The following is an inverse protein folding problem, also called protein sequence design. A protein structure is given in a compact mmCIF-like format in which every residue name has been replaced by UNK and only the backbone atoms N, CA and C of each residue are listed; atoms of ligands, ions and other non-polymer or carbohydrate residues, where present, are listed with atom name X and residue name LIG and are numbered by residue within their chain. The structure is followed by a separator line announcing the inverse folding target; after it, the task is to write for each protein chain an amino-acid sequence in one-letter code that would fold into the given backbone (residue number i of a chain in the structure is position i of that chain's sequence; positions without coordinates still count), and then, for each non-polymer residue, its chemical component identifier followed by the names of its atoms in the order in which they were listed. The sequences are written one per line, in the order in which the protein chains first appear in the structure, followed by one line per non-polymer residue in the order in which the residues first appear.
data_IF_599091291229
#
_entry.id   IF_599091291229
#
_cell.length_a   1.000
_cell.length_b   1.000
_cell.length_c   1.000
_cell.angle_alpha   90.00
_cell.angle_beta   90.00
_cell.angle_gamma   90.00
#
_symmetry.space_group_name_H-M   'P 1'
#
loop_
_entity.id
_entity.type
_entity.pdbx_description
1 polymer ?
#
# COMPACT_ATOMS: atom_id res chain seq x y z
N UNK A 1 2.31 -21.17 -14.01
CA UNK A 1 1.15 -21.69 -13.50
C UNK A 1 0.45 -21.57 -14.89
N UNK A 2 -0.32 -23.02 -15.37
CA UNK A 2 -0.93 -23.30 -16.57
C UNK A 2 -2.23 -23.70 -16.42
N UNK A 3 -2.49 -23.26 -15.06
CA UNK A 3 -4.34 -23.35 -14.33
C UNK A 3 -5.05 -22.23 -15.37
N UNK A 4 -4.58 -21.67 -15.58
CA UNK A 4 -5.41 -20.28 -16.50
C UNK A 4 -5.55 -21.21 -18.09
N UNK A 5 -4.91 -22.08 -18.77
CA UNK A 5 -5.21 -22.77 -20.03
C UNK A 5 -4.33 -21.68 -20.84
N UNK A 6 -3.97 -21.06 -20.54
CA UNK A 6 -3.59 -19.95 -21.98
C UNK A 6 -2.16 -20.67 -22.79
N UNK A 7 -1.32 -21.40 -21.99
CA UNK A 7 -0.56 -22.07 -22.44
C UNK A 7 -0.29 -23.66 -22.02
N UNK A 8 -0.01 -24.16 -23.21
CA UNK A 8 0.08 -25.81 -23.29
C UNK A 8 1.40 -26.23 -21.98
N UNK A 9 2.82 -25.48 -21.99
CA UNK A 9 3.86 -25.49 -21.27
C UNK A 9 4.19 -24.73 -20.55
N UNK A 10 5.07 -24.73 -19.52
CA UNK A 10 5.34 -23.79 -18.60
C UNK A 10 6.67 -23.14 -19.20
N UNK A 11 7.48 -23.72 -20.21
CA UNK A 11 8.32 -22.82 -20.94
C UNK A 11 7.74 -21.96 -21.80
N UNK A 12 6.68 -22.10 -22.27
CA UNK A 12 5.49 -21.25 -23.25
C UNK A 12 5.29 -20.54 -22.24
N UNK A 13 4.99 -20.40 -21.19
CA UNK A 13 4.92 -19.50 -19.96
C UNK A 13 5.83 -18.83 -20.28
N UNK A 14 6.77 -18.97 -19.80
CA UNK A 14 7.95 -17.87 -19.53
C UNK A 14 8.36 -17.26 -20.97
N UNK A 15 8.26 -17.95 -22.17
CA UNK A 15 8.68 -17.51 -23.31
C UNK A 15 7.37 -16.62 -23.51
N UNK A 16 6.38 -16.79 -23.67
CA UNK A 16 5.29 -15.24 -23.67
C UNK A 16 5.14 -14.51 -22.66
N UNK A 17 5.53 -14.49 -21.53
CA UNK A 17 5.71 -13.37 -20.53
C UNK A 17 6.71 -12.75 -20.68
N UNK A 18 8.12 -13.00 -20.74
CA UNK A 18 9.37 -12.45 -21.49
C UNK A 18 8.79 -11.63 -22.35
N UNK A 19 8.38 -12.13 -23.37
CA UNK A 19 7.98 -11.69 -24.97
C UNK A 19 7.22 -10.47 -24.94
N UNK A 20 6.25 -10.47 -23.79
CA UNK A 20 5.47 -9.63 -23.68
C UNK A 20 5.46 -8.31 -22.86
N UNK A 21 6.77 -7.97 -22.76
CA UNK A 21 7.79 -7.49 -21.52
C UNK A 21 7.41 -7.44 -20.15
N UNK A 22 6.96 -8.69 -19.29
CA UNK A 22 6.90 -8.91 -18.32
C UNK A 22 8.22 -8.97 -17.86
N UNK A 23 9.16 -8.03 -17.11
CA UNK A 23 10.56 -8.45 -16.98
C UNK A 23 10.30 -8.80 -15.32
N UNK A 24 9.57 -8.59 -14.30
CA UNK A 24 9.49 -8.93 -13.24
C UNK A 24 8.64 -10.02 -13.00
N UNK A 25 8.68 -10.89 -12.07
CA UNK A 25 7.82 -11.93 -11.69
C UNK A 25 8.30 -12.21 -10.20
N UNK A 26 6.73 -11.54 -9.87
CA UNK A 26 6.60 -11.55 -8.27
C UNK A 26 6.24 -12.59 -7.05
N UNK A 27 6.72 -13.99 -7.86
CA UNK A 27 6.93 -14.74 -7.47
C UNK A 27 8.40 -15.98 -7.78
N UNK A 28 8.27 -17.24 -7.48
CA UNK A 28 9.31 -17.78 -7.38
C UNK A 28 9.09 -18.40 -9.17
N UNK A 29 8.57 -18.09 -10.29
CA UNK A 29 8.24 -19.09 -11.25
C UNK A 29 9.50 -18.73 -12.35
N UNK A 30 9.89 -17.59 -12.60
CA UNK A 30 11.09 -17.01 -13.30
C UNK A 30 12.55 -17.61 -12.38
N UNK A 31 12.43 -18.16 -11.70
CA UNK A 31 14.05 -18.63 -10.71
C UNK A 31 13.75 -20.23 -11.18
N UNK A 32 12.61 -20.59 -11.35
CA UNK A 32 12.40 -21.95 -11.25
C UNK A 32 12.20 -22.46 -12.71
N UNK A 33 12.00 -21.49 -13.69
CA UNK A 33 11.93 -21.89 -14.84
C UNK A 33 12.51 -21.69 -16.36
N UNK A 34 13.14 -20.81 -15.80
CA UNK A 34 14.04 -19.66 -16.95
C UNK A 34 15.17 -20.77 -17.63
N UNK A 35 15.83 -21.65 -16.95
CA UNK A 35 16.51 -22.66 -17.13
C UNK A 35 16.05 -23.36 -18.43
N UNK A 36 15.31 -24.09 -17.74
CA UNK A 36 14.74 -25.07 -18.64
C UNK A 36 14.16 -24.78 -20.01
N UNK A 37 13.66 -23.45 -19.84
CA UNK A 37 13.51 -22.78 -21.11
C UNK A 37 14.33 -22.05 -22.04
N UNK A 38 15.57 -22.01 -21.72
CA UNK A 38 16.63 -21.71 -22.56
C UNK A 38 16.98 -22.85 -23.20
N UNK A 39 17.40 -24.11 -22.12
CA UNK A 39 17.88 -25.46 -22.59
C UNK A 39 16.75 -25.87 -23.95
N UNK A 40 15.75 -25.95 -23.96
CA UNK A 40 14.17 -26.18 -24.50
C UNK A 40 14.59 -24.99 -25.44
N UNK A 41 15.18 -23.76 -25.66
CA UNK A 41 15.19 -23.12 -27.40
C UNK A 41 13.96 -21.94 -26.88
N UNK A 42 13.09 -21.83 -25.89
CA UNK A 42 11.47 -21.49 -26.45
C UNK A 42 12.07 -19.86 -25.73
N UNK A 43 13.10 -18.95 -25.27
CA UNK A 43 13.66 -18.20 -24.81
C UNK A 43 15.01 -18.42 -25.64
N UNK A 44 15.51 -16.88 -25.51
CA UNK A 44 17.16 -16.64 -25.80
C UNK A 44 17.62 -15.97 -24.56
N UNK A 45 18.92 -15.78 -24.61
CA UNK A 45 19.63 -14.95 -23.34
C UNK A 45 19.45 -13.49 -23.59
N UNK A 46 19.33 -12.93 -24.82
CA UNK A 46 18.46 -12.09 -25.22
C UNK A 46 17.27 -11.22 -24.65
N UNK A 47 16.69 -12.18 -24.22
CA UNK A 47 15.11 -12.44 -23.84
C UNK A 47 15.08 -11.68 -22.43
N UNK A 48 15.85 -12.33 -21.55
CA UNK A 48 16.84 -12.20 -20.13
C UNK A 48 17.19 -10.53 -20.22
N UNK A 49 18.45 -10.53 -20.88
CA UNK A 49 18.93 -9.55 -21.46
C UNK A 49 18.07 -8.09 -21.36
N UNK A 50 17.39 -7.85 -22.25
CA UNK A 50 15.88 -7.28 -22.43
C UNK A 50 15.24 -6.56 -20.52
N UNK A 51 14.86 -7.87 -20.14
CA UNK A 51 14.09 -7.77 -18.75
C UNK A 51 15.22 -7.09 -18.01
N UNK A 52 16.21 -8.11 -18.06
CA UNK A 52 17.11 -7.35 -16.87
C UNK A 52 17.89 -5.63 -17.00
N UNK A 53 18.02 -5.03 -18.41
CA UNK A 53 17.92 -3.87 -18.56
C UNK A 53 17.46 -2.94 -18.82
N UNK A 54 16.24 -3.16 -18.60
CA UNK A 54 14.88 -2.91 -18.07
C UNK A 54 15.09 -2.51 -16.76
N UNK A 55 14.73 -3.34 -16.13
CA UNK A 55 15.43 -3.28 -14.95
C UNK A 55 16.09 -2.84 -14.20
N UNK A 56 17.19 -2.71 -14.37
CA UNK A 56 18.40 -1.83 -14.38
C UNK A 56 18.34 -0.52 -14.44
N UNK A 57 17.90 0.10 -15.85
CA UNK A 57 17.79 1.28 -16.30
C UNK A 57 16.37 1.84 -15.14
N UNK A 58 15.92 1.53 -14.65
CA UNK A 58 14.55 1.79 -13.66
C UNK A 58 16.13 2.15 -12.15
N UNK A 59 16.42 1.24 -11.78
CA UNK A 59 17.31 1.39 -10.99
C UNK A 59 18.30 2.69 -10.71
N UNK A 60 18.54 2.30 -11.98
CA UNK A 60 19.97 3.44 -12.47
C UNK A 60 19.13 5.14 -12.54
N UNK A 61 18.22 5.38 -12.93
CA UNK A 61 17.33 6.66 -13.00
C UNK A 61 16.85 7.08 -11.43
N UNK A 62 16.59 5.79 -10.81
CA UNK A 62 16.49 6.39 -9.14
C UNK A 62 17.83 6.63 -8.46
N UNK A 63 18.78 6.76 -8.75
CA UNK A 63 19.76 7.11 -8.55
C UNK A 63 20.54 5.70 -8.06
N UNK A 64 20.60 4.57 -7.77
CA UNK A 64 20.45 3.09 -6.68
C UNK A 64 22.13 3.04 -6.73
N UNK A 65 22.48 3.22 -8.01
CA UNK A 65 23.91 3.43 -7.83
C UNK A 65 24.76 4.35 -7.84
N UNK A 66 24.50 5.63 -7.48
CA UNK A 66 25.34 6.81 -7.27
C UNK A 66 25.63 6.65 -5.53
N UNK A 67 26.58 7.76 -5.41
CA UNK A 67 27.27 8.04 -3.56
C UNK A 67 25.52 8.64 -2.75
N UNK A 68 25.36 7.43 -2.04
CA UNK A 68 24.63 8.10 -0.97
C UNK A 68 24.41 9.48 -0.33
N UNK A 69 25.71 10.34 -0.66
CA UNK A 69 25.84 11.42 0.13
C UNK A 69 25.22 12.40 -1.35
N UNK A 70 24.90 12.17 -2.32
CA UNK A 70 24.49 12.66 -3.68
C UNK A 70 23.03 12.18 -3.76
N UNK A 71 22.54 11.31 -3.51
CA UNK A 71 20.87 11.33 -3.27
C UNK A 71 19.80 11.54 -2.65
N UNK A 72 19.61 12.36 -2.81
CA UNK A 72 18.23 13.41 -1.75
C UNK A 72 17.43 12.08 -0.78
N UNK A 73 17.13 11.25 -1.58
CA UNK A 73 15.92 10.08 -0.72
C UNK A 73 16.75 9.24 0.12
N UNK A 74 18.11 9.24 -0.06
CA UNK A 74 19.39 8.68 0.45
C UNK A 74 19.65 9.15 1.83
N UNK A 75 18.82 10.20 2.49
CA UNK A 75 19.46 11.24 3.48
C UNK A 75 18.04 11.41 4.34
N UNK A 76 17.14 11.01 3.74
CA UNK A 76 15.60 10.16 4.69
C UNK A 76 16.30 9.63 6.05
N UNK A 77 15.81 9.89 7.08
CA UNK A 77 15.92 9.20 8.28
C UNK A 77 14.44 8.61 8.64
N UNK A 78 14.54 7.93 10.35
CA UNK A 78 13.53 8.12 10.79
C UNK A 78 12.80 9.41 11.54
N UNK A 79 13.36 10.62 11.26
CA UNK A 79 13.13 12.00 11.86
C UNK A 79 12.17 12.70 10.92
N UNK A 80 12.16 11.91 9.62
CA UNK A 80 11.24 11.86 8.20
C UNK A 80 9.93 11.12 8.02
N UNK A 81 9.53 10.68 9.40
CA UNK A 81 8.84 9.41 9.40
C UNK A 81 7.86 9.61 10.69
N UNK A 82 6.59 10.18 10.10
CA UNK A 82 5.63 10.23 11.83
C UNK A 82 5.80 11.53 12.15
N UNK A 83 5.85 12.65 10.98
CA UNK A 83 5.66 14.61 11.12
C UNK A 83 4.66 14.33 11.75
N UNK A 84 4.24 15.15 11.92
CA UNK A 84 3.09 16.62 12.67
C UNK A 84 2.63 16.66 11.02
N UNK A 85 3.41 17.39 9.88
CA UNK A 85 2.58 17.54 8.90
C UNK A 85 1.69 16.06 8.43
N UNK A 86 2.80 15.19 8.37
CA UNK A 86 2.23 13.58 8.43
C UNK A 86 0.81 13.49 8.67
N UNK A 87 0.79 13.55 10.01
CA UNK A 87 -0.08 13.28 10.37
C UNK A 87 -1.89 13.88 10.39
N UNK A 88 -1.34 15.74 10.44
CA UNK A 88 -2.22 16.72 9.78
C UNK A 88 -2.38 16.02 8.63
N UNK A 89 -1.40 15.59 7.31
CA UNK A 89 -2.30 14.89 6.48
C UNK A 89 -3.47 13.92 6.30
N UNK A 90 -2.66 13.05 7.35
CA UNK A 90 -3.99 11.59 7.75
C UNK A 90 -4.91 11.87 8.12
N UNK A 91 -5.21 13.02 9.25
CA UNK A 91 -6.46 13.30 9.48
C UNK A 91 -7.14 14.32 8.87
N UNK A 92 -6.70 15.03 7.96
CA UNK A 92 -7.46 16.09 6.84
C UNK A 92 -8.18 14.89 5.69
N UNK A 93 -7.32 13.84 5.43
CA UNK A 93 -7.60 13.29 4.45
C UNK A 93 -9.07 12.10 4.88
N UNK A 94 -8.98 12.06 6.34
CA UNK A 94 -9.87 11.40 7.05
C UNK A 94 -11.60 11.92 6.81
N UNK A 95 -11.18 13.21 7.46
CA UNK A 95 -12.17 14.10 7.53
C UNK A 95 -12.55 14.46 6.13
N UNK A 96 -11.77 14.69 4.95
CA UNK A 96 -12.61 14.67 3.70
C UNK A 96 -13.14 13.44 2.84
N UNK A 97 -13.23 12.46 3.61
CA UNK A 97 -13.30 11.12 3.22
C UNK A 97 -14.93 10.67 3.74
N UNK A 98 -15.22 11.28 5.09
CA UNK A 98 -16.73 11.02 5.44
C UNK A 98 -17.48 11.65 4.97
N UNK A 99 -18.87 10.82 4.09
CA UNK A 99 -20.11 11.02 3.38
C UNK A 99 -20.97 11.18 4.70
N UNK A 100 -21.86 12.32 4.61
CA UNK A 100 -22.94 12.17 5.29
C UNK A 100 -24.03 11.92 4.34
N UNK A 101 -24.73 10.32 4.58
CA UNK A 101 -25.63 9.92 3.89
C UNK A 101 -27.41 11.10 4.09
N UNK A 102 -27.39 10.89 5.66
CA UNK A 102 -28.03 10.84 6.07
C UNK A 102 -28.58 12.30 7.01
N UNK A 103 -29.08 13.01 6.81
CA UNK A 103 -29.38 14.47 8.09
C UNK A 103 -31.30 14.48 8.33
N UNK A 104 -31.52 14.27 9.38
CA UNK A 104 -32.97 14.10 9.55
C UNK A 104 -33.10 15.27 10.45
N UNK A 105 -34.29 16.68 10.48
CA UNK A 105 -34.89 17.54 11.26
C UNK A 105 -33.05 18.33 11.95
N UNK A 106 -32.16 18.28 10.94
CA UNK A 106 -30.78 19.14 11.23
C UNK A 106 -30.26 18.69 12.87
N UNK A 107 -30.21 17.53 12.91
CA UNK A 107 -29.65 16.64 14.27
C UNK A 107 -28.53 16.98 14.52
N UNK A 108 -27.60 17.23 13.16
CA UNK A 108 -26.07 16.91 13.11
C UNK A 108 -25.42 18.45 12.18
N UNK A 109 -24.93 19.24 12.99
CA UNK A 109 -23.50 18.93 13.63
C UNK A 109 -24.25 19.16 14.97
N UNK A 110 -23.36 17.92 15.95
CA UNK A 110 -24.17 18.00 17.42
C UNK A 110 -23.53 19.15 18.13
N UNK A 111 -24.13 19.89 18.92
CA UNK A 111 -24.18 20.77 20.24
C UNK A 111 -23.41 20.43 21.13
N UNK A 112 -21.70 19.83 20.50
CA UNK A 112 -21.01 19.50 22.15
C UNK A 112 -21.25 19.75 23.81
N UNK A 113 -21.56 21.71 23.44
CA UNK A 113 -21.18 21.92 24.89
C UNK A 113 -22.80 21.59 25.77
N UNK A 114 -23.66 20.91 25.15
CA UNK A 114 -25.30 20.23 25.67
C UNK A 114 -24.44 18.77 26.06
N UNK A 115 -23.55 18.16 25.77
CA UNK A 115 -22.97 17.12 25.71
C UNK A 115 -22.21 16.58 27.14
N UNK A 116 -21.31 17.85 27.70
CA UNK A 116 -20.59 17.49 28.34
C UNK A 116 -21.01 17.51 29.45
N UNK A 117 -20.08 16.74 30.67
CA UNK A 117 -21.25 16.19 31.57
C UNK A 117 -22.59 15.59 31.73
N UNK A 118 -22.97 14.71 30.30
CA UNK A 118 -24.13 14.16 30.26
C UNK A 118 -23.55 12.30 29.79
N UNK A 119 -24.59 11.67 30.07
CA UNK A 119 -24.75 10.13 29.97
C UNK A 119 -24.65 10.14 28.32
N UNK A 120 -23.46 9.58 27.55
CA UNK A 120 -23.70 9.29 25.84
C UNK A 120 -23.31 8.28 25.72
N UNK A 121 -24.17 7.67 24.92
CA UNK A 121 -24.20 5.87 24.70
C UNK A 121 -23.54 6.27 22.85
N UNK A 122 -22.48 5.84 23.12
CA UNK A 122 -21.96 4.96 21.42
C UNK A 122 -22.08 3.57 21.17
N UNK A 123 -23.08 3.39 20.29
CA UNK A 123 -23.29 1.46 20.15
C UNK A 123 -23.21 1.27 19.13
N UNK A 124 -21.89 0.97 18.53
CA UNK A 124 -20.94 -0.16 17.47
C UNK A 124 -20.55 -1.25 17.58
N UNK A 125 -20.67 -2.27 16.86
CA UNK A 125 -19.57 -3.22 16.69
C UNK A 125 -18.13 -2.69 16.89
N UNK A 126 -17.60 -1.80 16.26
CA UNK A 126 -16.24 -1.19 15.57
C UNK A 126 -15.92 0.14 16.76
N UNK A 127 -16.89 0.96 17.23
CA UNK A 127 -16.88 1.75 17.89
C UNK A 127 -15.80 2.29 19.16
N UNK A 128 -14.98 1.06 19.73
CA UNK A 128 -13.61 0.93 19.72
C UNK A 128 -12.83 0.25 19.34
N UNK A 129 -12.41 0.45 17.77
CA UNK A 129 -11.77 -0.18 16.79
C UNK A 129 -10.28 -0.03 17.29
N UNK A 130 -9.19 -0.88 16.72
CA UNK A 130 -8.40 -0.78 16.49
C UNK A 130 -7.61 -0.69 15.17
N UNK A 131 -6.76 -2.32 15.02
CA UNK A 131 -6.01 -2.28 13.52
C UNK A 131 -7.08 -2.04 12.11
N UNK A 132 -8.48 -2.62 12.69
CA UNK A 132 -9.78 -2.86 11.87
C UNK A 132 -10.14 -1.51 11.37
N UNK A 133 -9.30 -0.26 11.57
CA UNK A 133 -9.56 1.32 11.25
C UNK A 133 -9.14 1.13 10.58
N UNK A 134 -7.66 0.50 9.82
CA UNK A 134 -6.34 0.42 8.98
C UNK A 134 -6.54 -0.35 7.94
N UNK A 135 -8.30 -1.30 7.88
CA UNK A 135 -8.20 -1.98 6.61
C UNK A 135 -7.16 -3.17 6.19
N UNK A 136 -7.06 -3.14 5.01
CA UNK A 136 -6.09 -4.04 4.47
C UNK A 136 -4.77 -2.95 4.12
N UNK A 137 -3.00 -3.83 3.84
CA UNK A 137 -1.97 -3.49 3.38
C UNK A 137 -1.58 -2.43 4.46
N UNK A 138 -2.01 -2.35 5.95
CA UNK A 138 -0.87 -1.40 6.46
C UNK A 138 -0.01 -2.05 7.31
N UNK A 139 0.69 -1.17 7.73
CA UNK A 139 2.01 -1.36 8.89
C UNK A 139 0.98 -0.94 10.29
N UNK A 140 2.58 -0.89 11.14
CA UNK A 140 2.31 -0.35 12.47
C UNK A 140 1.99 0.62 12.39
N UNK A 141 0.75 1.42 12.95
CA UNK A 141 0.76 2.58 13.42
C UNK A 141 1.37 3.19 14.61
N UNK A 142 1.54 4.45 14.63
CA UNK A 142 2.33 5.20 15.58
C UNK A 142 1.42 5.42 17.11
N UNK A 143 -0.22 5.47 16.35
CA UNK A 143 -1.31 5.43 17.00
C UNK A 143 -2.36 5.08 16.60
N UNK A 144 -3.69 5.07 17.21
CA UNK A 144 -4.85 4.47 16.65
C UNK A 144 -5.96 4.99 17.64
N UNK A 145 -6.84 6.21 16.80
CA UNK A 145 -7.54 7.00 18.02
C UNK A 145 -8.89 6.42 18.03
N UNK A 146 -9.48 5.51 18.00
CA UNK A 146 -10.76 5.29 18.10
C UNK A 146 -11.87 6.13 18.30
N UNK A 147 -13.54 5.50 17.84
CA UNK A 147 -14.35 6.72 18.01
C UNK A 147 -14.77 7.25 19.49
N UNK A 148 -14.51 6.28 20.23
CA UNK A 148 -14.86 5.89 21.71
C UNK A 148 -14.14 7.02 22.17
N UNK A 149 -13.00 6.84 22.12
CA UNK A 149 -11.49 7.67 22.45
C UNK A 149 -11.69 9.17 22.05
N UNK A 150 -12.44 9.22 20.73
CA UNK A 150 -12.45 10.86 20.25
C UNK A 150 -13.58 10.95 20.84
N UNK A 151 -14.57 10.70 20.97
CA UNK A 151 -15.77 11.32 21.37
C UNK A 151 -15.32 11.38 23.65
N UNK A 152 -14.90 10.68 24.08
CA UNK A 152 -14.62 11.05 25.10
C UNK A 152 -13.48 12.52 25.93
N UNK A 153 -12.68 12.44 24.33
CA UNK A 153 -12.10 14.07 24.47
C UNK A 153 -12.80 15.13 24.38
N UNK A 154 -13.76 14.85 23.74
CA UNK A 154 -14.76 16.05 23.10
C UNK A 154 -15.68 16.08 24.71
N UNK A 155 -16.30 15.00 25.06
CA UNK A 155 -17.80 15.10 25.92
C UNK A 155 -17.22 15.31 27.47
N UNK A 156 -15.88 14.96 27.91
CA UNK A 156 -15.30 15.08 29.43
C UNK A 156 -15.08 16.44 29.84
#
# INVERSE_FOLDING_TARGET
STIHHYTSTVEDTVAVVLHTDTDLNCSDFYLKHRKESLDNKTIVEKDIDRALEHTFNVLIRFGWFDSPEQQFYRQLTKADVDTPESRKLSLESAQDSIILLKNINRSLPLHIDQLINKKNALIEPTANATESMQESYFGKAPFLIDPVTAIKAMTA
#
